data_IF_988281566608
#
_entry.id   IF_988281566608
#
_cell.length_a   1.000
_cell.length_b   1.000
_cell.length_c   1.000
_cell.angle_alpha   90.00
_cell.angle_beta   90.00
_cell.angle_gamma   90.00
#
_symmetry.space_group_name_H-M   'P 1'
#
loop_
_entity.id
_entity.type
_entity.pdbx_description
1 polymer ?
#
# COMPACT_ATOMS: atom_id res chain seq x y z
N UNK A 1 20.08 -20.46 -15.45
CA UNK A 1 19.61 -20.02 -15.16
C UNK A 1 19.09 -19.17 -14.24
N UNK A 2 19.17 -19.25 -14.11
CA UNK A 2 18.64 -18.99 -13.60
C UNK A 2 18.12 -18.08 -13.00
N UNK A 3 18.33 -18.22 -13.12
CA UNK A 3 17.95 -17.88 -12.22
C UNK A 3 17.42 -17.25 -11.52
N UNK A 4 17.47 -17.15 -11.90
CA UNK A 4 16.86 -16.67 -11.70
C UNK A 4 16.37 -16.35 -10.87
N UNK A 5 16.93 -16.33 -10.64
CA UNK A 5 16.17 -15.47 -10.35
C UNK A 5 15.49 -15.24 -9.83
N UNK A 6 15.75 -15.03 -9.74
CA UNK A 6 15.88 -14.50 -9.37
C UNK A 6 15.22 -14.12 -8.78
N UNK A 7 15.29 -14.04 -9.55
CA UNK A 7 14.67 -13.00 -8.44
C UNK A 7 14.19 -13.36 -8.60
N UNK A 8 14.56 -13.30 -8.38
CA UNK A 8 13.82 -13.01 -8.17
C UNK A 8 13.19 -12.73 -7.60
N UNK A 9 13.82 -12.27 -7.80
CA UNK A 9 13.10 -12.65 -6.97
C UNK A 9 13.35 -11.95 -6.74
N UNK A 10 14.13 -11.42 -6.73
CA UNK A 10 13.71 -10.77 -6.11
C UNK A 10 12.38 -10.01 -6.65
N UNK A 11 11.76 -10.40 -6.87
CA UNK A 11 10.84 -9.82 -7.51
C UNK A 11 9.73 -10.72 -6.63
N UNK A 12 10.01 -11.72 -6.70
CA UNK A 12 8.92 -12.17 -5.92
C UNK A 12 8.81 -12.34 -4.46
N UNK A 13 9.74 -12.16 -3.88
CA UNK A 13 9.76 -12.16 -2.46
C UNK A 13 8.82 -11.04 -1.81
N UNK A 14 9.40 -10.11 -3.30
CA UNK A 14 8.96 -8.76 -3.08
C UNK A 14 7.19 -8.84 -2.83
N UNK A 15 6.42 -9.86 -3.56
CA UNK A 15 5.11 -10.19 -4.03
C UNK A 15 4.10 -10.42 -2.15
N UNK A 16 5.32 -10.93 -1.92
CA UNK A 16 4.79 -11.73 -0.59
C UNK A 16 4.36 -10.42 0.46
N UNK A 17 5.73 -9.41 0.73
CA UNK A 17 5.65 -8.19 1.39
C UNK A 17 4.62 -7.18 0.89
N UNK A 18 4.30 -6.91 -0.37
CA UNK A 18 3.72 -6.09 -0.76
C UNK A 18 1.59 -6.66 -0.71
N UNK A 19 1.42 -7.38 0.27
CA UNK A 19 -0.34 -7.77 0.26
C UNK A 19 -0.63 -6.43 0.84
N UNK A 20 -0.14 -6.04 1.85
CA UNK A 20 -0.47 -4.64 2.56
C UNK A 20 -0.49 -3.27 1.58
N UNK A 21 0.65 -3.70 0.14
CA UNK A 21 0.45 -2.07 -0.77
C UNK A 21 -0.90 -2.53 -1.57
N UNK A 22 -1.08 -3.60 -1.86
CA UNK A 22 -2.24 -4.20 -2.73
C UNK A 22 -3.44 -3.50 -1.59
N UNK A 23 -3.77 -3.79 -0.37
CA UNK A 23 -4.56 -3.44 0.39
C UNK A 23 -4.86 -2.03 0.35
N UNK A 24 -3.66 -1.44 0.10
CA UNK A 24 -3.58 0.22 0.64
C UNK A 24 -4.33 0.58 -0.71
N UNK A 25 -3.59 0.08 -2.24
CA UNK A 25 -4.89 0.29 -3.15
C UNK A 25 -6.39 0.33 -3.34
N UNK A 26 -6.71 -0.72 -2.74
CA UNK A 26 -8.01 -1.64 -2.61
C UNK A 26 -8.49 -0.39 -1.50
N UNK A 27 -8.10 0.55 -0.95
CA UNK A 27 -9.25 1.23 0.17
C UNK A 27 -8.76 2.49 -0.70
N UNK A 28 -8.00 2.63 -1.38
CA UNK A 28 -8.09 3.82 -1.53
C UNK A 28 -9.05 4.14 -3.13
N UNK A 29 -8.63 3.04 -3.85
CA UNK A 29 -10.20 2.88 -4.82
C UNK A 29 -11.07 2.95 -4.38
N UNK A 30 -11.71 2.20 -3.11
CA UNK A 30 -13.41 2.77 -2.93
C UNK A 30 -13.52 3.83 -2.29
N UNK A 31 -12.53 4.76 -1.91
CA UNK A 31 -12.88 6.28 -1.85
C UNK A 31 -12.67 6.48 -2.60
N UNK A 32 -11.97 6.68 -3.90
CA UNK A 32 -11.65 7.44 -5.30
C UNK A 32 -12.03 6.00 -6.23
N UNK A 33 -13.04 5.88 -6.60
CA UNK A 33 -13.64 4.67 -7.64
C UNK A 33 -12.92 4.99 -9.31
N UNK A 34 -13.23 6.21 -9.07
CA UNK A 34 -13.18 6.63 -10.80
C UNK A 34 -11.78 6.85 -10.90
N UNK A 35 -10.90 6.75 -10.35
CA UNK A 35 -9.45 7.20 -10.92
C UNK A 35 -8.44 6.06 -11.15
N UNK A 36 -7.40 6.42 -11.30
CA UNK A 36 -6.06 5.59 -12.12
C UNK A 36 -5.47 5.59 -11.01
N UNK A 37 -4.64 4.48 -10.79
CA UNK A 37 -2.82 4.91 -9.59
C UNK A 37 -2.26 4.65 -10.70
N UNK A 38 -1.29 6.12 -10.62
CA UNK A 38 -0.04 5.73 -11.20
C UNK A 38 1.44 5.77 -10.59
N UNK A 39 1.21 5.99 -9.20
CA UNK A 39 2.13 5.29 -8.30
C UNK A 39 1.63 4.84 -7.11
N UNK A 40 2.68 4.35 -6.74
CA UNK A 40 2.38 3.66 -5.28
C UNK A 40 3.86 3.39 -4.40
N UNK A 41 3.73 3.77 -3.15
CA UNK A 41 4.73 3.91 -2.88
C UNK A 41 4.82 3.43 -0.68
N UNK A 42 5.62 2.70 -0.34
CA UNK A 42 5.49 2.83 0.70
C UNK A 42 6.54 3.90 1.68
N UNK A 43 5.54 4.42 2.76
CA UNK A 43 6.76 5.84 3.04
C UNK A 43 7.27 5.66 4.57
N UNK A 44 6.11 4.74 5.23
CA UNK A 44 6.69 4.18 6.46
C UNK A 44 6.53 2.45 6.86
N UNK A 45 6.85 2.16 8.23
CA UNK A 45 5.98 1.41 8.82
C UNK A 45 6.78 1.11 10.30
N UNK A 46 6.33 0.20 11.25
CA UNK A 46 6.33 0.45 12.55
C UNK A 46 5.72 -0.97 13.16
N UNK A 47 6.88 -1.57 13.74
CA UNK A 47 6.52 -3.03 13.97
C UNK A 47 6.35 -2.92 15.31
N UNK A 48 4.99 -3.47 16.06
CA UNK A 48 4.88 -3.72 17.70
C UNK A 48 4.52 -5.00 17.41
N UNK A 49 4.37 -5.55 19.13
CA UNK A 49 3.96 -7.06 19.32
C UNK A 49 2.40 -7.11 18.93
N UNK A 50 1.62 -5.99 18.69
CA UNK A 50 0.41 -6.54 19.42
C UNK A 50 -0.55 -5.42 17.80
N UNK A 51 0.44 -4.50 17.10
CA UNK A 51 0.11 -3.46 16.44
C UNK A 51 1.30 -3.16 15.43
N UNK A 52 1.04 -3.10 13.87
CA UNK A 52 1.80 -3.39 12.97
C UNK A 52 1.06 -2.23 12.40
N UNK A 53 2.20 -0.88 11.61
CA UNK A 53 1.19 0.25 10.89
C UNK A 53 2.04 0.23 9.68
N UNK A 54 1.73 0.50 8.58
CA UNK A 54 2.12 0.72 7.55
C UNK A 54 1.61 2.22 7.02
N UNK A 55 2.20 2.65 6.28
CA UNK A 55 1.60 3.84 5.06
C UNK A 55 2.27 3.81 4.02
N UNK A 56 0.95 3.95 3.53
CA UNK A 56 1.59 4.01 1.47
C UNK A 56 0.50 5.36 1.15
N UNK A 57 1.82 6.02 0.22
CA UNK A 57 1.51 7.45 -0.54
C UNK A 57 1.04 6.23 -1.84
N UNK A 58 -0.07 6.99 -2.18
CA UNK A 58 -0.96 6.55 -3.51
C UNK A 58 -0.76 8.10 -4.56
N UNK A 59 -0.60 7.69 -5.54
CA UNK A 59 -1.28 9.04 -6.68
C UNK A 59 -2.04 8.62 -7.37
N UNK A 60 -3.21 9.64 -7.36
CA UNK A 60 -4.36 8.84 -8.30
C UNK A 60 -4.53 9.64 -9.44
N UNK A 61 -5.53 9.96 -10.49
CA UNK A 61 -5.36 10.47 -11.45
C UNK A 61 -6.88 10.36 -11.72
N UNK A 62 -8.15 11.23 -12.37
CA UNK A 62 -9.00 11.43 -12.39
C UNK A 62 -8.88 12.28 -13.69
N UNK A 63 -10.13 13.01 -14.41
CA UNK A 63 -10.09 13.15 -15.25
C UNK A 63 -9.33 14.73 -15.25
N UNK A 64 -9.19 15.00 -13.90
CA UNK A 64 -8.62 16.80 -14.08
C UNK A 64 -7.16 16.93 -13.77
N UNK A 65 -7.19 15.91 -12.61
CA UNK A 65 -5.98 16.41 -11.68
C UNK A 65 -5.16 15.23 -11.38
N UNK A 66 -4.48 15.31 -11.15
CA UNK A 66 -3.67 13.83 -10.00
C UNK A 66 -3.32 14.86 -8.80
N UNK A 67 -3.47 13.74 -8.04
CA UNK A 67 -3.68 13.86 -6.32
C UNK A 67 -3.01 12.72 -5.73
N UNK A 68 -2.29 13.09 -4.36
CA UNK A 68 -2.15 11.91 -3.63
C UNK A 68 -2.74 12.00 -2.54
N UNK A 69 -2.72 10.40 -2.04
CA UNK A 69 -3.36 10.33 -1.10
C UNK A 69 -2.47 9.02 -0.07
N UNK A 70 -2.94 9.59 1.36
CA UNK A 70 -1.93 8.57 2.26
C UNK A 70 -2.84 7.53 2.84
N UNK A 71 -2.35 6.03 2.94
CA UNK A 71 -3.24 5.50 3.40
C UNK A 71 -2.56 4.53 4.39
N UNK A 72 -2.85 4.40 5.76
CA UNK A 72 -2.07 4.21 7.26
C UNK A 72 -3.30 3.00 7.39
N UNK A 73 -2.51 1.27 7.02
CA UNK A 73 -3.04 0.16 7.70
C UNK A 73 -2.76 0.09 9.16
N UNK A 74 -3.30 -0.19 9.80
CA UNK A 74 -2.66 -1.06 11.24
C UNK A 74 -3.38 -2.32 11.34
N UNK A 75 -2.85 -3.31 11.84
CA UNK A 75 -3.14 -4.95 11.43
C UNK A 75 -2.04 -5.33 12.86
N UNK A 76 -2.88 -6.69 13.05
CA UNK A 76 -2.14 -7.53 14.13
C UNK A 76 -0.89 -8.11 13.23
N UNK A 77 0.46 -8.46 13.50
CA UNK A 77 1.06 -8.98 12.69
C UNK A 77 0.92 -10.45 13.02
N UNK A 78 0.58 -10.80 13.86
CA UNK A 78 0.05 -12.20 14.11
C UNK A 78 -0.73 -13.16 13.59
N UNK A 79 -1.68 -12.37 13.50
CA UNK A 79 -2.98 -12.50 12.61
C UNK A 79 -3.43 -12.45 10.94
N UNK A 80 -2.61 -11.21 10.95
CA UNK A 80 -2.74 -10.46 9.85
C UNK A 80 -4.30 -9.49 9.60
N UNK A 81 -4.85 -9.82 10.59
CA UNK A 81 -6.09 -8.95 10.83
C UNK A 81 -5.86 -7.61 10.61
N UNK A 82 -6.85 -6.90 10.48
CA UNK A 82 -6.77 -5.44 9.95
C UNK A 82 -7.52 -4.93 11.11
N UNK A 83 -6.90 -3.86 11.77
CA UNK A 83 -7.69 -3.06 13.09
C UNK A 83 -8.29 -2.48 12.68
N UNK A 84 -7.68 -1.27 11.32
CA UNK A 84 -7.58 0.10 11.35
C UNK A 84 -7.42 0.28 9.55
N UNK A 85 -8.04 1.50 8.82
CA UNK A 85 -7.35 2.14 7.71
C UNK A 85 -7.83 3.28 7.49
N UNK A 86 -7.07 4.28 7.70
CA UNK A 86 -6.96 5.96 7.46
C UNK A 86 -6.65 6.40 5.58
N UNK A 87 -8.00 7.02 5.47
CA UNK A 87 -7.36 7.08 3.86
C UNK A 87 -7.24 8.83 4.04
N UNK A 88 -6.39 9.63 3.47
CA UNK A 88 -6.07 10.96 3.73
C UNK A 88 -5.72 11.34 2.44
N UNK A 89 -6.67 12.83 1.90
CA UNK A 89 -6.09 13.21 0.74
C UNK A 89 -4.69 13.95 1.32
N UNK A 90 -3.74 13.83 0.10
CA UNK A 90 -2.60 14.99 0.70
C UNK A 90 -2.99 16.59 0.07
N UNK A 91 -2.62 17.37 0.83
CA UNK A 91 -2.95 18.49 0.41
C UNK A 91 -1.50 19.29 0.02
N UNK A 92 -1.50 20.04 -0.81
CA UNK A 92 -0.19 20.48 -1.29
C UNK A 92 -0.49 21.78 -1.02
#
# INVERSE_FOLDING_TARGET
>A
MILEVKPVDARGLTAAADQWETRAVKEAKKRYPLTQVLFKQKVWDRHRDKESVKQYHITLKDHTKEFGVFVTISYNPYSNKVNKVIVVEEYS
#
